data_IF_572485452918
#
_entry.id   IF_572485452918
#
_cell.length_a   1.000
_cell.length_b   1.000
_cell.length_c   1.000
_cell.angle_alpha   90.00
_cell.angle_beta   90.00
_cell.angle_gamma   90.00
#
_symmetry.space_group_name_H-M   'P 1'
#
loop_
_entity.id
_entity.type
_entity.pdbx_description
1 polymer ?
#
# COMPACT_ATOMS: atom_id res chain seq x y z
N UNK A 1 18.06 19.81 -7.93
CA UNK A 1 16.67 20.14 -8.82
C UNK A 1 15.54 21.45 -7.94
N UNK A 2 15.76 22.09 -7.93
CA UNK A 2 14.29 23.14 -7.02
C UNK A 2 12.85 22.43 -7.35
N UNK A 3 12.32 21.71 -6.54
CA UNK A 3 11.28 21.10 -6.79
C UNK A 3 9.99 22.51 -6.92
N UNK A 4 9.56 22.69 -8.05
CA UNK A 4 8.97 23.93 -8.06
C UNK A 4 7.19 24.23 -8.29
N UNK A 5 6.92 22.50 -7.78
CA UNK A 5 5.27 22.35 -7.50
C UNK A 5 4.79 20.66 -6.47
N UNK A 6 4.13 21.33 -5.51
CA UNK A 6 3.82 20.52 -4.66
C UNK A 6 3.21 18.63 -5.49
N UNK A 7 2.79 19.33 -6.65
CA UNK A 7 2.59 17.78 -7.89
C UNK A 7 4.30 16.78 -7.96
N UNK A 8 5.03 18.09 -8.01
CA UNK A 8 6.47 17.41 -8.28
C UNK A 8 7.08 16.91 -7.08
N UNK A 9 6.59 16.96 -6.32
CA UNK A 9 7.48 16.68 -4.64
C UNK A 9 6.46 15.34 -4.22
N UNK A 10 5.05 15.40 -4.59
CA UNK A 10 4.25 14.36 -4.73
C UNK A 10 4.69 13.05 -5.34
N UNK A 11 4.81 13.73 -6.81
CA UNK A 11 5.52 12.24 -7.99
C UNK A 11 7.15 11.58 -6.80
N UNK A 12 8.19 12.65 -6.49
CA UNK A 12 9.22 12.29 -6.24
C UNK A 12 8.79 11.42 -4.77
N UNK A 13 8.27 11.84 -4.24
CA UNK A 13 7.55 11.23 -2.97
C UNK A 13 7.14 9.62 -3.14
N UNK A 14 6.68 9.72 -4.07
CA UNK A 14 5.44 8.45 -4.95
C UNK A 14 7.08 7.70 -5.26
N UNK A 15 7.66 8.07 -6.54
CA UNK A 15 8.67 7.34 -6.97
C UNK A 15 9.91 7.06 -5.56
N UNK A 16 9.97 7.82 -5.02
CA UNK A 16 11.04 7.25 -3.52
C UNK A 16 10.46 6.16 -2.76
N UNK A 17 9.02 5.94 -2.54
CA UNK A 17 8.25 4.81 -2.10
C UNK A 17 8.44 4.04 -2.69
N UNK A 18 8.50 3.50 -4.31
CA UNK A 18 8.42 3.16 -4.81
C UNK A 18 9.67 2.20 -5.03
N UNK A 19 10.64 3.14 -4.82
CA UNK A 19 12.23 2.44 -4.88
C UNK A 19 12.31 1.50 -3.23
N UNK A 20 11.41 1.80 -2.45
CA UNK A 20 11.82 1.47 -1.33
C UNK A 20 10.63 0.42 -1.34
N UNK A 21 9.96 -0.04 -1.44
CA UNK A 21 8.67 -1.24 -1.99
C UNK A 21 8.88 -2.15 -2.73
N UNK A 22 10.09 -2.19 -3.12
CA UNK A 22 10.15 -3.73 -4.46
C UNK A 22 11.36 -4.27 -3.65
N UNK A 23 10.80 -5.55 -3.25
CA UNK A 23 11.40 -6.85 -2.52
C UNK A 23 13.23 -6.45 -2.83
N UNK A 24 14.13 -6.43 -1.98
CA UNK A 24 15.16 -6.17 -2.70
C UNK A 24 16.19 -7.31 -2.32
N UNK A 25 15.82 -7.74 -1.00
CA UNK A 25 16.83 -8.97 -0.37
C UNK A 25 15.61 -10.37 -1.11
N UNK A 26 16.04 -11.52 -0.78
CA UNK A 26 15.51 -12.69 -0.69
C UNK A 26 14.92 -12.92 0.78
N UNK A 27 14.46 -12.19 1.58
CA UNK A 27 13.77 -12.35 2.49
C UNK A 27 12.67 -11.87 2.02
N UNK A 28 12.68 -10.65 1.58
CA UNK A 28 11.12 -9.60 1.28
C UNK A 28 10.70 -10.25 0.38
N UNK A 29 11.28 -10.87 -0.70
CA UNK A 29 10.50 -12.15 -1.57
C UNK A 29 9.47 -13.47 -0.41
N UNK A 30 10.04 -13.72 0.43
CA UNK A 30 9.81 -14.86 1.03
C UNK A 30 8.74 -14.32 1.73
N UNK A 31 8.36 -13.32 2.59
CA UNK A 31 7.53 -11.88 3.36
C UNK A 31 6.43 -11.98 2.15
N UNK A 32 6.77 -11.25 1.21
CA UNK A 32 5.71 -10.89 0.60
C UNK A 32 4.91 -12.36 -0.46
N UNK A 33 5.43 -13.68 -0.46
CA UNK A 33 5.01 -14.88 -0.88
C UNK A 33 3.94 -14.97 0.54
N UNK A 34 4.41 -15.26 1.57
CA UNK A 34 4.00 -15.73 2.60
C UNK A 34 2.64 -14.56 2.97
N UNK A 35 2.80 -13.38 3.00
CA UNK A 35 1.64 -12.88 3.08
C UNK A 35 0.85 -12.70 2.23
N UNK A 36 1.05 -13.61 0.87
CA UNK A 36 0.26 -13.55 -0.53
C UNK A 36 -1.04 -14.62 -0.03
N UNK A 37 0.20 -15.57 0.56
CA UNK A 37 -0.48 -17.13 0.53
C UNK A 37 -1.64 -16.97 1.78
N UNK A 38 -1.33 -16.09 2.98
CA UNK A 38 -2.44 -15.29 3.70
C UNK A 38 -3.71 -14.53 3.57
N UNK A 39 -3.30 -14.24 2.25
CA UNK A 39 -4.85 -13.26 2.22
C UNK A 39 -6.13 -14.19 1.35
N UNK A 40 -7.00 -13.71 1.97
CA UNK A 40 -8.60 -14.55 1.31
C UNK A 40 -8.76 -14.18 -0.12
N UNK A 41 -9.15 -14.86 -1.05
CA UNK A 41 -9.67 -14.40 -2.56
C UNK A 41 -10.04 -13.08 -2.19
N UNK A 42 -10.71 -12.51 -1.55
CA UNK A 42 -10.94 -11.24 -1.72
C UNK A 42 -10.03 -10.33 -1.91
N UNK A 43 -9.42 -10.81 -0.66
CA UNK A 43 -8.04 -9.37 -0.34
C UNK A 43 -7.38 -9.39 -1.48
N UNK A 44 -6.91 -10.88 -2.13
CA UNK A 44 -6.09 -11.04 -3.46
C UNK A 44 -6.57 -10.38 -4.89
N UNK A 45 -7.80 -10.21 -4.87
CA UNK A 45 -8.80 -9.44 -6.27
C UNK A 45 -8.83 -8.18 -5.68
N UNK A 46 -8.19 -7.52 -4.61
CA UNK A 46 -9.27 -6.06 -4.44
C UNK A 46 -7.07 -6.03 -4.74
N UNK A 47 -6.18 -6.55 -4.23
CA UNK A 47 -5.12 -6.21 -4.67
C UNK A 47 -4.85 -6.29 -6.17
N UNK A 48 -4.86 -7.25 -6.63
CA UNK A 48 -5.11 -7.55 -8.33
C UNK A 48 -5.80 -6.19 -8.77
N UNK A 49 -6.75 -5.92 -8.91
CA UNK A 49 -7.80 -4.24 -8.94
C UNK A 49 -6.61 -3.22 -8.85
N UNK A 50 -6.35 -3.16 -7.48
CA UNK A 50 -5.41 -1.93 -7.43
C UNK A 50 -4.05 -1.66 -8.01
N UNK A 51 -3.40 -3.38 -8.48
CA UNK A 51 -2.25 -3.23 -9.17
C UNK A 51 -2.65 -3.23 -10.70
N UNK A 52 -3.73 -3.13 -10.97
CA UNK A 52 -4.04 -3.19 -12.40
C UNK A 52 -3.42 -4.81 -13.36
N UNK A 53 -3.75 -5.75 -12.70
CA UNK A 53 -3.22 -6.75 -12.94
C UNK A 53 -4.73 -7.99 -13.29
N UNK A 54 -4.97 -8.47 -14.44
CA UNK A 54 -6.06 -8.88 -14.81
C UNK A 54 -5.32 -10.94 -14.91
N UNK A 55 -5.33 -11.07 -13.63
CA UNK A 55 -4.60 -13.16 -13.57
C UNK A 55 -5.92 -13.29 -12.64
N UNK A 56 -6.26 -14.67 -12.37
CA UNK A 56 -6.96 -15.49 -11.42
C UNK A 56 -6.03 -15.00 -10.07
N UNK A 57 -7.11 -14.91 -9.18
CA UNK A 57 -6.57 -14.65 -7.57
C UNK A 57 -6.12 -15.92 -6.99
N UNK A 58 -6.48 -16.92 -7.83
CA UNK A 58 -6.13 -18.35 -7.28
C UNK A 58 -4.36 -18.64 -7.39
N UNK A 59 -3.61 -18.36 -8.53
CA UNK A 59 -1.96 -17.99 -8.89
C UNK A 59 -1.50 -17.81 -7.55
N UNK A 60 -0.19 -18.47 -7.64
CA UNK A 60 1.05 -18.33 -6.60
C UNK A 60 1.76 -17.11 -7.54
N UNK A 61 2.18 -16.43 -6.78
CA UNK A 61 3.70 -15.39 -7.30
C UNK A 61 4.16 -15.97 -8.28
N UNK A 62 4.80 -16.71 -7.36
CA UNK A 62 6.24 -18.06 -7.98
C UNK A 62 5.91 -18.22 -9.29
N UNK A 63 5.00 -18.09 -10.56
CA UNK A 63 4.31 -18.51 -11.60
C UNK A 63 4.24 -17.20 -12.22
N UNK A 64 4.12 -15.82 -11.77
CA UNK A 64 4.19 -14.30 -12.86
C UNK A 64 5.23 -13.93 -12.98
N UNK A 65 4.88 -13.07 -14.11
CA UNK A 65 6.54 -12.60 -14.33
C UNK A 65 6.61 -11.53 -13.69
N UNK A 66 7.94 -10.92 -13.45
CA UNK A 66 8.21 -9.74 -12.69
C UNK A 66 8.07 -8.86 -12.10
N UNK A 67 7.26 -8.50 -13.65
CA UNK A 67 6.78 -7.41 -13.54
C UNK A 67 5.15 -6.69 -12.76
N UNK A 68 4.21 -7.94 -13.24
CA UNK A 68 3.35 -8.28 -12.56
C UNK A 68 3.79 -8.35 -11.01
N UNK A 69 4.86 -9.20 -10.19
CA UNK A 69 4.97 -9.09 -8.97
C UNK A 69 4.90 -7.91 -8.43
N UNK A 70 5.99 -7.09 -9.38
CA UNK A 70 6.58 -6.08 -8.90
C UNK A 70 4.80 -5.01 -9.05
N UNK A 71 4.37 -5.01 -9.38
CA UNK A 71 2.60 -4.17 -9.31
C UNK A 71 2.19 -4.49 -8.33
N UNK A 72 1.93 -5.94 -7.91
CA UNK A 72 1.20 -6.67 -6.93
C UNK A 72 2.13 -6.30 -5.71
N UNK A 73 3.22 -5.92 -5.64
CA UNK A 73 3.69 -5.44 -4.06
C UNK A 73 3.87 -4.47 -4.38
N UNK A 74 3.51 -3.41 -5.05
CA UNK A 74 3.09 -1.91 -4.96
C UNK A 74 1.79 -1.86 -4.40
N UNK A 75 0.88 -2.21 -5.04
CA UNK A 75 -0.54 -2.21 -4.75
C UNK A 75 -0.63 -2.67 -3.25
N UNK A 76 0.04 -3.71 -2.43
CA UNK A 76 -0.62 -4.28 -1.05
C UNK A 76 0.64 -2.92 -0.51
N UNK A 77 1.65 -2.50 -0.72
CA UNK A 77 2.08 -1.28 0.11
C UNK A 77 1.14 -0.01 0.10
N UNK A 78 0.96 0.33 -1.14
CA UNK A 78 -0.39 1.50 -1.29
C UNK A 78 -1.18 1.20 -0.63
N UNK A 79 -1.78 0.18 -0.72
CA UNK A 79 -3.03 -0.22 0.59
C UNK A 79 -2.80 0.25 1.67
N UNK A 80 -1.64 -0.33 2.41
CA UNK A 80 -1.48 -0.14 3.64
C UNK A 80 -1.51 0.74 4.00
N UNK A 81 -0.11 1.92 3.05
CA UNK A 81 0.13 3.22 3.07
C UNK A 81 -1.44 4.11 3.61
N UNK A 82 -2.23 3.92 2.40
CA UNK A 82 -3.78 4.44 2.68
C UNK A 82 -4.38 4.17 4.38
N UNK A 83 -4.44 2.89 4.01
CA UNK A 83 -5.15 2.23 5.42
C UNK A 83 -4.19 3.19 6.55
N UNK A 84 -3.05 3.30 7.02
CA UNK A 84 -1.89 4.20 7.91
C UNK A 84 -2.86 5.57 7.69
N UNK A 85 -2.44 5.79 6.81
CA UNK A 85 -2.96 7.67 6.59
C UNK A 85 -4.62 7.56 7.64
N UNK A 86 -5.19 6.96 7.05
CA UNK A 86 -6.63 6.81 7.37
C UNK A 86 -6.92 7.00 8.70
N UNK A 87 -6.36 6.01 9.11
CA UNK A 87 -5.91 5.49 10.63
C UNK A 87 -5.66 6.83 11.70
N UNK A 88 -4.51 7.31 10.70
CA UNK A 88 -4.21 8.71 11.26
C UNK A 88 -4.81 9.91 11.38
N UNK A 89 -5.51 9.99 10.53
CA UNK A 89 -6.47 10.90 10.42
C UNK A 89 -8.23 10.67 11.14
N UNK A 90 -8.25 9.64 11.49
CA UNK A 90 -9.29 9.30 12.21
C UNK A 90 -9.02 9.14 13.79
N UNK A 91 -8.16 9.00 13.67
CA UNK A 91 -7.48 9.32 15.49
C UNK A 91 -7.76 10.54 15.68
N UNK A 92 -6.97 11.81 14.70
CA UNK A 92 -6.93 12.82 14.91
C UNK A 92 -8.42 13.62 15.16
N UNK A 93 -9.39 13.31 14.20
CA UNK A 93 -11.04 13.88 14.39
C UNK A 93 -11.30 13.01 15.51
N UNK A 94 -11.13 12.12 15.85
CA UNK A 94 -11.66 11.49 17.02
C UNK A 94 -11.16 12.32 18.49
N UNK A 95 -10.29 12.75 18.48
CA UNK A 95 -9.17 13.30 19.17
C UNK A 95 -9.85 14.67 19.20
N UNK A 96 -10.32 15.62 18.53
CA UNK A 96 -10.73 17.11 18.28
C UNK A 96 -12.38 16.43 18.91
N UNK A 97 -12.98 15.65 18.51
CA UNK A 97 -14.07 15.36 18.65
C UNK A 97 -14.60 15.47 20.12
N UNK A 98 -13.44 14.28 20.57
CA UNK A 98 -13.66 14.42 22.60
C UNK A 98 -13.25 15.59 22.90
N UNK A 99 -12.21 16.31 22.76
CA UNK A 99 -12.29 17.60 23.01
C UNK A 99 -13.27 18.83 22.90
N UNK A 100 -13.96 18.85 21.61
CA UNK A 100 -14.79 19.66 21.81
C UNK A 100 -15.99 19.52 22.62
N UNK A 101 -16.43 17.88 22.96
CA UNK A 101 -17.68 17.19 23.47
C UNK A 101 -17.35 17.83 25.28
N UNK A 102 -15.59 17.82 25.32
CA UNK A 102 -15.37 18.17 26.92
C UNK A 102 -15.25 19.71 27.21
N UNK A 103 -15.44 20.13 26.30
CA UNK A 103 -15.54 21.87 26.34
C UNK A 103 -16.88 22.39 26.81
N UNK A 104 -18.08 21.54 26.53
CA UNK A 104 -19.62 22.10 26.27
C UNK A 104 -20.01 21.22 27.98
N UNK A 105 -19.08 20.98 29.17
CA UNK A 105 -19.27 20.48 30.61
C UNK A 105 -18.83 21.64 31.24
#
# INVERSE_FOLDING_TARGET
MKINSWTALRQQFEKNRQAEQTPKTTQDWFLLRDRWASYTDSHRRFVLKVAGVEIDSSQSLDVLPKDYIKAISQAIVDINVYSQADRSIYYRLTKVLKQVWKGDE
#
